data_IF_045864427281
#
_entry.id   IF_045864427281
#
_cell.length_a   1.000
_cell.length_b   1.000
_cell.length_c   1.000
_cell.angle_alpha   90.00
_cell.angle_beta   90.00
_cell.angle_gamma   90.00
#
_symmetry.space_group_name_H-M   'P 1'
#
loop_
_entity.id
_entity.type
_entity.pdbx_description
1 polymer ?
#
# COMPACT_ATOMS: atom_id res chain seq x y z
N UNK A 1 -39.27 25.75 31.96
CA UNK A 1 -38.75 25.53 30.83
C UNK A 1 -37.54 24.45 30.41
N UNK A 2 -37.65 23.31 30.13
CA UNK A 2 -37.02 22.38 29.91
C UNK A 2 -36.18 22.78 29.05
N UNK A 3 -34.67 22.53 28.94
CA UNK A 3 -33.73 22.90 27.82
C UNK A 3 -33.98 21.57 27.04
N UNK A 4 -34.37 21.85 25.74
CA UNK A 4 -34.40 20.61 24.83
C UNK A 4 -33.06 20.11 24.44
N UNK A 5 -32.73 18.61 24.83
CA UNK A 5 -31.36 18.73 24.26
C UNK A 5 -31.03 18.27 22.78
N UNK A 6 -31.84 18.42 22.46
CA UNK A 6 -31.79 17.98 20.15
C UNK A 6 -31.07 19.21 19.69
N UNK A 7 -30.82 20.40 20.14
CA UNK A 7 -29.86 21.41 19.81
C UNK A 7 -28.56 21.19 19.60
N UNK A 8 -27.85 20.41 19.24
CA UNK A 8 -26.47 20.16 18.64
C UNK A 8 -26.35 19.22 17.65
N UNK A 9 -26.71 19.81 16.70
CA UNK A 9 -26.40 19.31 14.80
C UNK A 9 -26.31 20.60 13.99
N UNK A 10 -25.99 21.15 14.48
CA UNK A 10 -25.41 22.79 13.27
C UNK A 10 -24.18 22.07 12.61
N UNK A 11 -24.92 21.75 11.79
CA UNK A 11 -23.73 20.96 10.21
C UNK A 11 -23.13 22.58 10.14
N UNK A 12 -22.17 22.93 10.12
CA UNK A 12 -21.67 23.90 10.01
C UNK A 12 -21.77 24.69 8.49
N UNK A 13 -22.45 25.74 8.35
CA UNK A 13 -23.14 26.13 7.05
C UNK A 13 -22.05 26.30 6.29
N UNK A 14 -21.60 25.81 5.14
CA UNK A 14 -21.51 26.22 3.91
C UNK A 14 -20.04 24.86 3.11
N UNK A 15 -20.60 24.05 4.52
CA UNK A 15 -19.32 22.27 4.09
C UNK A 15 -20.26 21.33 2.88
N UNK A 16 -18.66 21.22 2.10
CA UNK A 16 -18.92 20.48 0.48
C UNK A 16 -19.02 18.49 1.64
N UNK A 17 -19.69 17.89 1.32
CA UNK A 17 -19.92 16.74 1.69
C UNK A 17 -19.09 15.86 0.99
N UNK A 18 -18.39 15.93 -0.35
CA UNK A 18 -17.61 15.48 -1.29
C UNK A 18 -16.49 16.30 -0.90
N UNK A 19 -16.07 17.04 -0.81
CA UNK A 19 -14.55 17.33 0.00
C UNK A 19 -14.56 17.85 1.73
N UNK A 20 -14.12 16.89 2.63
CA UNK A 20 -13.89 16.10 3.78
C UNK A 20 -12.57 16.85 4.47
N UNK A 21 -11.87 17.26 3.22
CA UNK A 21 -10.17 17.30 3.80
C UNK A 21 -9.95 18.52 4.38
N UNK A 22 -10.57 19.72 4.17
CA UNK A 22 -10.55 21.22 5.00
C UNK A 22 -10.95 20.55 6.63
N UNK A 23 -12.12 19.38 6.82
CA UNK A 23 -12.55 19.15 8.50
C UNK A 23 -11.11 18.44 8.70
N UNK A 24 -11.12 17.41 7.79
CA UNK A 24 -9.87 16.28 8.43
C UNK A 24 -8.49 16.93 8.96
N UNK A 25 -8.24 18.36 7.96
CA UNK A 25 -7.02 18.96 8.37
C UNK A 25 -7.46 19.86 9.59
N UNK A 26 -8.67 20.31 9.77
CA UNK A 26 -8.97 21.26 10.73
C UNK A 26 -8.68 20.03 12.62
N UNK A 27 -9.17 19.40 12.38
CA UNK A 27 -9.46 18.44 13.54
C UNK A 27 -7.59 18.07 13.37
N UNK A 28 -6.76 17.53 12.63
CA UNK A 28 -5.68 17.33 12.70
C UNK A 28 -4.86 18.10 13.23
N UNK A 29 -4.61 19.40 13.33
CA UNK A 29 -4.22 20.44 13.47
C UNK A 29 -4.46 20.28 14.81
N UNK A 30 -5.78 20.92 15.66
CA UNK A 30 -6.08 21.28 16.93
C UNK A 30 -5.63 19.99 17.65
N UNK A 31 -5.81 18.71 17.21
CA UNK A 31 -5.35 17.75 18.39
C UNK A 31 -3.82 18.03 18.28
N UNK A 32 -2.84 17.88 17.36
CA UNK A 32 -1.73 18.08 17.24
C UNK A 32 -1.34 19.10 18.33
N UNK A 33 -1.80 19.95 17.75
CA UNK A 33 -1.16 21.56 18.73
C UNK A 33 -1.15 21.98 19.89
N UNK A 34 -2.79 20.98 20.74
CA UNK A 34 -2.80 20.88 21.52
C UNK A 34 -1.67 20.34 22.62
N UNK A 35 -0.79 19.22 21.91
CA UNK A 35 0.07 18.12 23.11
C UNK A 35 1.19 18.47 22.37
N UNK A 36 2.07 19.21 20.84
CA UNK A 36 2.80 19.36 20.43
C UNK A 36 3.39 20.89 20.41
N UNK A 37 3.15 21.68 20.37
CA UNK A 37 2.92 22.56 19.51
C UNK A 37 4.56 23.43 19.78
N UNK A 38 5.01 23.47 20.66
CA UNK A 38 6.29 24.05 21.11
C UNK A 38 7.24 23.66 19.87
N UNK A 39 7.87 22.50 19.59
CA UNK A 39 8.70 21.70 18.92
C UNK A 39 8.61 21.51 17.40
N UNK A 40 6.79 21.38 17.33
CA UNK A 40 6.43 21.24 15.72
C UNK A 40 6.45 22.47 14.80
N UNK A 41 7.29 22.06 13.73
CA UNK A 41 7.59 23.44 12.44
C UNK A 41 6.58 23.17 11.48
N UNK A 42 6.36 21.82 11.27
CA UNK A 42 4.56 21.58 10.21
C UNK A 42 4.11 20.66 10.24
N UNK A 43 2.88 20.70 9.68
CA UNK A 43 2.22 19.34 10.21
C UNK A 43 1.78 19.04 8.18
N UNK A 44 2.20 18.24 7.81
CA UNK A 44 1.97 17.98 6.40
C UNK A 44 1.54 16.65 5.63
N UNK A 45 -0.18 17.01 5.26
CA UNK A 45 -0.43 16.05 4.42
C UNK A 45 0.15 15.54 3.28
N UNK A 46 -0.16 14.07 2.74
CA UNK A 46 -0.20 13.16 2.21
C UNK A 46 -0.95 12.66 1.83
N UNK A 47 -0.13 11.47 0.45
CA UNK A 47 -1.11 10.75 -0.27
C UNK A 47 -1.98 11.16 -0.87
N UNK A 48 -3.14 10.69 -1.20
CA UNK A 48 -4.10 10.84 -2.20
C UNK A 48 -4.94 12.06 -2.05
N UNK A 49 -5.11 12.31 -0.43
CA UNK A 49 -5.98 13.51 -0.12
C UNK A 49 -4.99 14.80 -0.68
N UNK A 50 -3.60 15.19 -0.52
CA UNK A 50 -2.91 15.91 -0.86
C UNK A 50 -3.01 16.47 -1.98
N UNK A 51 -3.38 15.26 -2.85
CA UNK A 51 -3.33 15.07 -4.01
C UNK A 51 -4.49 15.67 -4.74
N UNK A 52 -5.92 15.82 -3.68
CA UNK A 52 -6.83 16.30 -4.48
C UNK A 52 -7.98 14.91 -5.01
N UNK A 53 -7.10 13.25 -4.70
CA UNK A 53 -7.29 12.41 -5.82
C UNK A 53 -7.98 11.07 -4.20
N UNK A 54 -8.60 11.71 -3.36
CA UNK A 54 -8.95 10.63 -2.24
C UNK A 54 -10.72 10.54 -2.82
N UNK A 55 -10.75 9.46 -2.70
CA UNK A 55 -11.94 8.97 -2.86
C UNK A 55 -12.95 9.08 -1.71
N UNK A 56 -14.02 9.52 -1.76
CA UNK A 56 -15.30 9.98 -0.78
C UNK A 56 -17.02 9.24 -1.27
N UNK A 57 -17.01 8.71 -0.47
CA UNK A 57 -18.30 7.64 -0.13
C UNK A 57 -19.36 8.25 0.31
N UNK A 58 -20.66 9.11 -0.08
CA UNK A 58 -21.71 9.57 1.16
C UNK A 58 -22.57 8.32 1.16
N UNK A 59 -23.24 8.12 2.19
CA UNK A 59 -24.07 6.91 2.65
C UNK A 59 -25.44 7.80 3.87
N UNK A 60 -26.37 8.00 3.59
CA UNK A 60 -27.41 8.63 4.79
C UNK A 60 -26.69 9.73 5.84
N UNK A 61 -25.55 10.74 4.96
CA UNK A 61 -25.60 12.07 5.59
C UNK A 61 -24.03 12.07 6.52
N UNK A 62 -23.46 10.31 6.27
CA UNK A 62 -22.32 10.18 6.53
C UNK A 62 -21.28 10.18 5.49
N UNK A 63 -20.32 10.87 5.62
CA UNK A 63 -19.27 11.05 3.98
C UNK A 63 -17.89 9.72 4.93
N UNK A 64 -17.63 8.93 4.36
CA UNK A 64 -16.32 8.58 4.02
C UNK A 64 -15.13 8.32 3.67
N UNK A 65 -14.51 8.17 3.97
CA UNK A 65 -13.39 8.53 2.98
C UNK A 65 -12.58 6.82 2.70
N UNK A 66 -12.76 6.27 1.68
CA UNK A 66 -12.14 4.78 1.48
C UNK A 66 -10.65 4.65 0.91
N UNK A 67 -9.63 5.72 1.78
CA UNK A 67 -8.78 5.61 1.87
C UNK A 67 -8.36 6.29 3.34
N UNK A 68 -6.91 6.75 3.29
CA UNK A 68 -6.79 7.12 4.67
C UNK A 68 -6.17 8.33 4.10
N UNK A 69 -6.05 9.30 5.51
CA UNK A 69 -5.20 10.36 5.86
C UNK A 69 -4.14 10.21 6.47
N UNK A 70 -3.22 10.29 5.71
CA UNK A 70 -1.91 10.71 6.24
C UNK A 70 -0.68 11.68 6.23
N UNK A 71 -0.67 11.61 7.58
CA UNK A 71 0.15 13.39 8.44
C UNK A 71 1.52 12.61 8.68
N UNK A 72 2.33 13.69 8.15
CA UNK A 72 3.42 13.81 8.76
C UNK A 72 3.90 14.90 9.92
N UNK A 73 3.92 14.76 10.89
CA UNK A 73 4.15 16.30 12.24
C UNK A 73 5.83 16.27 12.39
N UNK A 74 6.27 17.49 10.96
CA UNK A 74 7.80 17.46 11.40
C UNK A 74 8.02 18.47 12.39
N UNK A 75 9.09 17.88 13.55
CA UNK A 75 9.66 18.74 14.32
C UNK A 75 10.73 19.16 13.88
N UNK A 76 11.48 19.56 14.76
CA UNK A 76 12.89 20.90 14.76
C UNK A 76 13.93 19.63 15.24
N UNK A 77 14.93 19.46 14.36
CA UNK A 77 16.12 19.17 14.37
C UNK A 77 16.73 19.17 16.29
N UNK A 78 16.71 18.16 16.88
CA UNK A 78 17.67 17.97 18.43
C UNK A 78 15.98 18.01 18.89
N UNK A 79 14.64 18.24 18.83
CA UNK A 79 13.87 18.12 19.36
C UNK A 79 13.00 16.64 20.02
N UNK A 80 12.04 16.95 21.10
CA UNK A 80 12.41 15.68 21.72
C UNK A 80 10.92 15.31 20.88
N UNK A 81 10.60 14.13 19.70
CA UNK A 81 9.69 13.37 19.43
C UNK A 81 8.82 12.48 20.07
N UNK A 82 7.57 12.54 19.85
CA UNK A 82 6.88 12.05 20.61
C UNK A 82 7.34 10.25 19.98
N UNK A 83 6.26 9.20 20.76
CA UNK A 83 6.63 8.21 20.37
C UNK A 83 5.76 7.69 19.57
N UNK A 84 6.03 6.66 18.44
CA UNK A 84 4.74 6.01 17.76
C UNK A 84 3.78 5.91 18.89
N UNK A 85 3.44 5.05 20.05
CA UNK A 85 2.51 4.93 20.57
C UNK A 85 1.67 6.24 21.19
N UNK A 86 2.31 7.45 21.13
CA UNK A 86 1.70 8.45 21.22
C UNK A 86 1.00 9.23 20.33
N UNK A 87 1.07 9.35 19.42
CA UNK A 87 1.20 9.15 17.56
C UNK A 87 -0.04 8.41 17.09
N UNK A 88 -0.21 7.43 17.36
CA UNK A 88 -1.48 6.47 17.28
C UNK A 88 -2.43 7.03 18.29
N UNK A 89 -1.94 6.99 19.35
CA UNK A 89 -3.06 7.67 20.41
C UNK A 89 -3.70 8.75 20.01
N UNK A 90 -3.14 10.07 19.14
CA UNK A 90 -3.80 11.23 18.45
C UNK A 90 -4.44 10.82 17.46
N UNK A 91 -3.92 10.35 16.75
CA UNK A 91 -4.71 9.49 15.24
C UNK A 91 -5.98 8.92 16.17
N UNK A 92 -6.28 8.10 16.74
CA UNK A 92 -7.22 7.47 17.11
C UNK A 92 -8.23 8.94 17.38
N UNK A 93 -8.12 9.84 18.24
CA UNK A 93 -8.56 10.74 18.80
C UNK A 93 -8.93 12.07 17.73
N UNK A 94 -8.52 12.00 16.81
CA UNK A 94 -8.96 12.36 15.30
C UNK A 94 -9.60 11.81 14.84
N UNK A 95 -9.63 10.61 14.99
CA UNK A 95 -10.57 9.86 14.21
C UNK A 95 -12.23 9.99 15.09
N UNK A 96 -11.89 9.80 16.15
CA UNK A 96 -12.95 10.14 17.30
C UNK A 96 -14.13 11.29 16.98
N UNK A 97 -13.06 12.61 16.70
CA UNK A 97 -13.92 13.71 16.74
C UNK A 97 -14.24 14.11 15.44
N UNK A 98 -14.04 13.18 14.30
CA UNK A 98 -14.14 13.42 12.97
C UNK A 98 -15.53 12.75 12.87
N UNK A 99 -15.83 11.43 13.97
CA UNK A 99 -17.04 10.87 13.80
C UNK A 99 -18.12 11.57 14.17
N UNK A 100 -17.69 11.84 15.17
CA UNK A 100 -18.29 13.45 15.90
C UNK A 100 -19.16 14.39 14.75
N UNK A 101 -18.47 14.66 13.35
CA UNK A 101 -18.79 15.47 12.12
C UNK A 101 -19.60 14.17 11.32
N UNK A 102 -19.45 13.23 11.33
CA UNK A 102 -20.27 12.06 10.63
C UNK A 102 -18.59 12.16 9.23
N UNK A 103 -17.76 12.24 10.12
CA UNK A 103 -16.91 11.94 8.60
C UNK A 103 -16.06 10.32 9.43
N UNK A 104 -16.13 9.45 8.82
CA UNK A 104 -15.27 8.29 8.81
C UNK A 104 -14.22 8.11 7.79
N UNK A 105 -12.82 8.39 8.41
CA UNK A 105 -11.63 8.77 7.51
C UNK A 105 -10.14 7.90 9.06
N UNK A 106 -9.83 6.88 8.36
CA UNK A 106 -9.25 6.06 8.73
C UNK A 106 -7.50 7.10 8.97
N UNK A 107 -6.60 7.62 10.19
CA UNK A 107 -6.04 8.60 10.36
C UNK A 107 -4.57 7.86 10.27
N UNK A 108 -3.09 8.29 10.00
CA UNK A 108 -1.95 7.63 9.88
C UNK A 108 -1.24 9.15 10.22
N UNK A 109 -0.67 8.81 11.65
CA UNK A 109 0.18 10.20 11.92
C UNK A 109 1.59 9.70 12.11
N UNK A 110 2.45 10.31 11.65
CA UNK A 110 4.07 10.15 12.20
C UNK A 110 4.82 11.05 12.98
N UNK A 111 5.27 11.15 13.68
CA UNK A 111 6.97 12.08 14.19
C UNK A 111 8.03 11.94 13.54
N UNK A 112 8.35 12.98 12.61
CA UNK A 112 9.37 13.10 12.22
C UNK A 112 10.15 14.24 12.25
N UNK A 113 11.68 14.32 12.35
CA UNK A 113 12.91 15.10 11.94
C UNK A 113 12.54 15.85 10.60
N UNK A 114 13.25 17.25 10.85
CA UNK A 114 14.01 18.23 9.71
C UNK A 114 14.95 17.12 8.85
N UNK A 115 15.73 16.73 10.13
CA UNK A 115 17.27 15.76 9.11
C UNK A 115 16.23 14.30 8.32
N UNK A 116 15.28 14.27 8.91
CA UNK A 116 14.35 12.90 7.74
C UNK A 116 13.89 13.28 6.20
N UNK A 117 13.41 14.18 6.43
CA UNK A 117 13.24 14.83 5.00
C UNK A 117 14.51 14.93 4.01
N UNK A 118 15.24 15.76 4.90
CA UNK A 118 16.59 15.89 3.80
C UNK A 118 17.08 14.78 3.71
N UNK A 119 17.14 13.76 4.17
CA UNK A 119 17.65 12.35 3.85
C UNK A 119 16.94 11.22 2.99
N UNK A 120 15.59 11.77 3.08
CA UNK A 120 15.03 10.75 1.57
C UNK A 120 15.98 10.83 0.45
N UNK A 121 15.85 9.58 0.28
CA UNK A 121 16.46 9.31 -1.20
C UNK A 121 15.05 8.84 -2.25
N UNK A 122 15.68 8.78 -3.16
CA UNK A 122 14.35 8.36 -4.54
C UNK A 122 14.15 7.58 -3.96
N UNK A 123 12.51 7.56 -4.15
CA UNK A 123 11.67 6.73 -3.78
C UNK A 123 10.17 7.16 -4.14
N UNK A 124 9.12 6.27 -4.29
CA UNK A 124 7.87 6.59 -4.72
C UNK A 124 7.70 7.45 -3.70
N UNK A 125 7.23 6.95 -2.60
CA UNK A 125 7.10 7.95 -1.53
C UNK A 125 7.42 9.32 -1.37
N UNK A 126 8.96 9.27 -1.70
CA UNK A 126 9.51 10.66 -1.64
C UNK A 126 9.25 11.58 -2.75
N UNK A 127 9.16 11.41 -4.08
CA UNK A 127 8.71 12.19 -5.01
C UNK A 127 7.51 12.08 -4.62
N UNK A 128 6.69 11.43 -4.43
CA UNK A 128 4.89 12.00 -3.99
C UNK A 128 4.97 13.22 -3.06
N UNK A 129 5.83 12.76 -2.17
CA UNK A 129 5.54 13.75 -1.10
C UNK A 129 6.14 15.10 -1.45
N UNK A 130 7.44 15.43 -1.94
CA UNK A 130 7.77 16.19 -2.61
C UNK A 130 7.04 17.29 -3.70
N UNK A 131 6.37 16.00 -4.65
CA UNK A 131 5.22 17.19 -5.63
C UNK A 131 4.46 17.38 -5.15
N UNK A 132 3.56 16.71 -4.58
CA UNK A 132 2.16 16.69 -3.99
C UNK A 132 1.68 16.84 -2.72
N UNK A 133 3.53 16.88 -1.57
CA UNK A 133 2.62 17.06 -0.37
C UNK A 133 2.03 17.58 -0.02
N UNK A 134 1.17 18.65 0.66
CA UNK A 134 0.69 19.84 1.23
C UNK A 134 1.00 20.26 2.57
N UNK A 135 1.30 21.22 3.38
CA UNK A 135 1.79 21.73 4.45
C UNK A 135 0.23 22.34 4.88
N UNK A 136 -0.02 21.75 5.76
CA UNK A 136 -1.51 22.24 6.49
C UNK A 136 -1.49 23.40 7.59
N UNK A 137 -0.47 23.06 8.00
CA UNK A 137 -0.04 24.02 9.12
C UNK A 137 1.67 23.97 9.57
N UNK A 138 2.11 25.66 9.97
CA UNK A 138 3.34 25.92 9.87
C UNK A 138 4.19 26.19 9.04
N UNK A 139 5.39 25.98 8.70
CA UNK A 139 6.39 26.16 7.94
C UNK A 139 6.00 25.77 6.63
N UNK A 140 5.53 26.51 5.46
CA UNK A 140 5.02 26.64 3.97
C UNK A 140 6.49 25.74 3.33
N UNK A 141 7.67 26.25 3.73
CA UNK A 141 8.55 25.93 2.84
C UNK A 141 9.46 24.44 3.37
N UNK A 142 8.95 23.65 4.02
CA UNK A 142 9.54 22.11 5.13
C UNK A 142 9.68 21.26 3.95
N UNK A 143 8.84 21.16 2.85
CA UNK A 143 9.06 20.16 1.86
C UNK A 143 10.07 20.70 1.22
N UNK A 144 10.61 21.74 1.22
CA UNK A 144 11.83 22.25 0.15
C UNK A 144 13.38 21.34 0.82
N UNK A 145 13.05 21.30 2.34
CA UNK A 145 14.56 20.06 2.30
C UNK A 145 14.16 18.75 2.18
N UNK A 146 13.13 18.46 1.23
CA UNK A 146 13.72 17.26 0.40
C UNK A 146 14.24 17.50 -1.05
N UNK A 147 15.05 16.77 -1.32
CA UNK A 147 15.99 16.72 -1.92
C UNK A 147 15.52 17.57 -3.34
N UNK A 148 15.94 17.47 -4.61
CA UNK A 148 15.17 17.25 -5.37
C UNK A 148 15.37 15.81 -6.15
N UNK A 149 14.40 15.34 -6.61
CA UNK A 149 14.03 14.23 -7.24
C UNK A 149 13.61 13.89 -8.29
N UNK A 150 13.78 13.22 -9.57
CA UNK A 150 13.46 12.79 -10.32
C UNK A 150 12.68 11.70 -10.22
N UNK A 151 11.93 11.48 -11.46
CA UNK A 151 11.16 10.47 -11.82
C UNK A 151 11.40 9.34 -12.09
N UNK A 152 12.53 9.25 -12.89
CA UNK A 152 13.80 8.06 -13.06
C UNK A 152 14.71 7.70 -12.42
N UNK A 153 14.82 8.27 -10.85
CA UNK A 153 15.94 8.17 -9.73
C UNK A 153 15.03 7.54 -9.14
N UNK A 154 13.50 6.99 -9.09
CA UNK A 154 12.88 6.12 -8.51
C UNK A 154 13.20 4.74 -8.65
N UNK A 155 13.85 3.93 -7.68
CA UNK A 155 14.37 2.65 -7.98
C UNK A 155 13.12 1.77 -8.28
N UNK A 156 13.77 0.72 -9.51
CA UNK A 156 12.71 -0.24 -10.21
C UNK A 156 11.95 -0.92 -8.74
N UNK A 157 13.10 -1.39 -7.68
CA UNK A 157 12.64 -2.31 -6.83
C UNK A 157 11.31 -1.54 -5.91
N UNK A 158 11.12 -0.51 -6.05
CA UNK A 158 9.88 0.08 -5.34
C UNK A 158 8.94 -0.24 -5.86
N UNK A 159 8.76 0.06 -6.48
CA UNK A 159 7.69 -0.25 -8.16
C UNK A 159 7.29 -1.90 -7.62
N UNK A 160 8.33 -2.64 -7.85
CA UNK A 160 8.08 -3.99 -7.56
C UNK A 160 7.64 -4.58 -6.41
N UNK A 161 7.84 -3.99 -5.39
CA UNK A 161 7.73 -4.01 -3.98
C UNK A 161 6.09 -3.87 -4.19
N UNK A 162 5.47 -2.24 -4.29
CA UNK A 162 4.29 -1.44 -4.48
C UNK A 162 3.51 -2.56 -5.39
N UNK A 163 3.97 -3.67 -6.27
CA UNK A 163 2.88 -4.82 -7.09
C UNK A 163 3.07 -5.85 -6.36
N UNK A 164 3.51 -6.14 -5.20
CA UNK A 164 3.82 -7.22 -4.30
C UNK A 164 2.60 -6.96 -3.13
N UNK A 165 2.83 -5.74 -2.49
CA UNK A 165 1.81 -5.04 -1.84
C UNK A 165 0.92 -5.59 -2.42
N UNK A 166 0.26 -5.11 -3.60
CA UNK A 166 -1.30 -5.13 -4.11
C UNK A 166 -1.58 -6.74 -4.08
N UNK A 167 -0.33 -7.45 -4.64
CA UNK A 167 -0.60 -9.31 -4.45
C UNK A 167 -1.10 -9.55 -3.57
N UNK A 168 -0.43 -9.59 -2.56
CA UNK A 168 -0.77 -9.62 -0.75
C UNK A 168 -2.00 -9.32 -0.45
N UNK A 169 -2.36 -7.90 -0.84
CA UNK A 169 -4.00 -7.42 -0.26
C UNK A 169 -5.56 -8.46 -0.83
N UNK A 170 -4.84 -8.49 -2.69
CA UNK A 170 -5.76 -9.46 -3.68
C UNK A 170 -5.80 -10.96 -2.87
N UNK A 171 -4.71 -11.74 -2.40
CA UNK A 171 -4.46 -12.96 -1.90
C UNK A 171 -5.60 -12.99 -0.79
N UNK A 172 -5.68 -11.60 -0.06
CA UNK A 172 -6.34 -11.58 1.63
C UNK A 172 -7.85 -11.41 1.23
N UNK A 173 -8.83 -11.18 -0.35
CA UNK A 173 -9.75 -11.17 -0.13
C UNK A 173 -9.72 -12.18 -1.24
N UNK A 174 -9.65 -12.83 -1.34
CA UNK A 174 -10.10 -13.95 -2.20
C UNK A 174 -10.65 -15.30 -1.59
N UNK A 175 -11.56 -15.64 -1.69
CA UNK A 175 -12.03 -16.34 -1.09
C UNK A 175 -11.88 -18.22 -1.81
N UNK A 176 -12.06 -19.45 -1.64
CA UNK A 176 -12.03 -20.33 -2.19
C UNK A 176 -12.63 -20.19 -3.35
N UNK A 177 -12.15 -20.42 -4.66
CA UNK A 177 -12.55 -20.24 -5.65
C UNK A 177 -13.87 -20.44 -6.64
N UNK A 178 -14.55 -21.32 -5.85
CA UNK A 178 -15.80 -22.67 -6.49
C UNK A 178 -16.92 -21.05 -6.86
N UNK A 179 -16.83 -19.92 -5.93
CA UNK A 179 -18.01 -19.21 -5.68
C UNK A 179 -18.05 -17.88 -5.74
N UNK A 180 -17.14 -17.22 -5.85
CA UNK A 180 -16.39 -15.78 -6.12
C UNK A 180 -17.01 -14.93 -6.85
N UNK A 181 -17.45 -13.71 -7.04
CA UNK A 181 -17.94 -12.67 -7.86
C UNK A 181 -17.10 -11.92 -7.24
N UNK A 182 -15.82 -11.13 -7.33
CA UNK A 182 -15.12 -10.24 -7.20
C UNK A 182 -15.82 -8.68 -7.32
N UNK A 183 -17.31 -8.51 -8.19
CA UNK A 183 -18.06 -7.51 -8.53
C UNK A 183 -19.48 -7.91 -7.07
N UNK A 184 -19.23 -8.99 -6.31
CA UNK A 184 -19.98 -8.54 -5.19
C UNK A 184 -19.86 -7.74 -4.20
N UNK A 185 -18.97 -7.80 -4.25
CA UNK A 185 -18.11 -7.09 -3.09
C UNK A 185 -17.11 -5.51 -3.20
N UNK A 186 -17.67 -5.01 -2.84
CA UNK A 186 -17.30 -2.97 -2.96
C UNK A 186 -15.84 -3.37 -2.41
N UNK A 187 -15.62 -4.22 -1.82
CA UNK A 187 -14.41 -4.06 -0.85
C UNK A 187 -13.43 -5.12 -2.08
N UNK A 188 -13.48 -5.87 -2.49
CA UNK A 188 -12.84 -7.01 -4.18
C UNK A 188 -12.74 -6.17 -5.11
N UNK A 189 -13.93 -4.82 -5.41
CA UNK A 189 -13.78 -3.96 -6.61
C UNK A 189 -12.94 -3.33 -6.53
N UNK A 190 -12.72 -2.52 -4.84
CA UNK A 190 -11.95 -1.74 -4.88
C UNK A 190 -10.11 -2.36 -4.78
N UNK A 191 -10.65 -3.20 -4.66
CA UNK A 191 -8.77 -3.66 -4.48
C UNK A 191 -8.43 -3.98 -5.95
N UNK A 192 -8.84 -4.81 -6.48
CA UNK A 192 -9.11 -4.62 -8.33
C UNK A 192 -8.98 -3.49 -9.23
N UNK A 193 -9.57 -2.26 -8.64
CA UNK A 193 -9.07 -1.37 -9.46
C UNK A 193 -7.60 -1.05 -8.59
N UNK A 194 -7.07 -0.77 -7.45
CA UNK A 194 -5.96 -0.13 -6.78
C UNK A 194 -5.24 -1.18 -7.65
N UNK A 195 -5.29 -2.94 -7.96
CA UNK A 195 -4.37 -3.04 -8.84
C UNK A 195 -4.04 -2.92 -9.82
N UNK A 196 -4.74 -2.29 -10.91
CA UNK A 196 -4.86 -2.31 -12.14
C UNK A 196 -4.08 -0.75 -11.75
N UNK A 197 -4.41 0.54 -11.14
CA UNK A 197 -3.52 1.83 -10.93
C UNK A 197 -2.16 1.57 -10.41
N UNK A 198 -1.88 0.39 -9.52
CA UNK A 198 -0.71 -0.02 -9.41
C UNK A 198 -0.13 -0.60 -10.57
N UNK A 199 -0.55 -1.24 -10.79
CA UNK A 199 0.41 -1.79 -12.13
C UNK A 199 0.75 -0.86 -13.34
N UNK A 200 -0.10 0.32 -13.20
CA UNK A 200 0.34 1.28 -13.93
C UNK A 200 1.29 1.72 -13.83
N UNK A 201 1.42 2.51 -12.19
CA UNK A 201 2.50 2.81 -11.52
C UNK A 201 3.43 1.87 -12.04
N UNK A 202 3.69 0.68 -11.82
CA UNK A 202 4.97 0.06 -11.42
C UNK A 202 5.50 -0.08 -12.88
N UNK A 203 4.79 -0.23 -14.20
CA UNK A 203 4.92 -0.44 -15.60
C UNK A 203 5.69 1.25 -15.69
N UNK A 204 5.20 2.39 -15.28
CA UNK A 204 5.58 3.45 -15.58
C UNK A 204 7.35 3.63 -14.93
N UNK A 205 7.45 3.71 -13.72
CA UNK A 205 8.86 3.43 -12.78
C UNK A 205 9.36 2.80 -13.94
N UNK A 206 9.15 1.30 -14.02
CA UNK A 206 10.21 0.68 -14.96
C UNK A 206 10.78 1.17 -16.09
N UNK A 207 9.74 2.29 -17.14
CA UNK A 207 9.90 2.77 -18.38
C UNK A 207 10.54 4.13 -18.07
N UNK A 208 10.61 4.48 -16.87
CA UNK A 208 11.37 6.21 -16.32
C UNK A 208 10.42 7.13 -16.55
N UNK A 209 9.36 6.47 -17.01
CA UNK A 209 8.13 7.91 -17.31
C UNK A 209 6.79 7.89 -16.14
N UNK A 210 7.44 8.02 -15.14
CA UNK A 210 6.59 7.72 -13.88
C UNK A 210 6.24 9.43 -13.27
N UNK A 211 4.66 9.15 -13.02
CA UNK A 211 4.05 10.60 -12.67
C UNK A 211 3.19 10.64 -10.94
N UNK A 212 3.44 11.21 -10.57
CA UNK A 212 2.62 11.08 -9.09
C UNK A 212 0.84 10.94 -9.17
N UNK A 213 0.90 11.76 -9.77
CA UNK A 213 -0.88 11.23 -9.63
C UNK A 213 -1.41 10.43 -10.44
N UNK A 214 -2.45 10.21 -10.00
CA UNK A 214 -3.84 8.90 -11.02
C UNK A 214 -3.90 9.13 -12.21
N UNK A 215 -4.18 11.17 -12.38
CA UNK A 215 -4.68 11.33 -13.61
C UNK A 215 -3.45 11.47 -14.70
N UNK A 216 -2.13 12.05 -13.82
CA UNK A 216 -0.74 12.15 -14.81
C UNK A 216 -0.69 10.54 -15.38
N UNK A 217 -0.20 9.65 -14.24
CA UNK A 217 -0.20 8.31 -14.61
C UNK A 217 -1.23 7.77 -15.83
N UNK A 218 -2.92 8.11 -15.63
CA UNK A 218 -3.29 7.16 -16.74
C UNK A 218 -3.13 8.22 -17.90
N UNK A 219 -3.08 9.26 -18.24
CA UNK A 219 -2.77 9.97 -19.10
C UNK A 219 -1.13 9.63 -19.88
N UNK A 220 0.34 9.42 -19.06
CA UNK A 220 1.14 9.10 -19.42
C UNK A 220 1.31 7.62 -20.37
N UNK A 221 0.15 6.81 -19.45
CA UNK A 221 0.63 5.34 -20.32
C UNK A 221 -0.56 5.60 -21.23
N UNK A 222 -1.79 6.43 -21.66
CA UNK A 222 -2.40 6.49 -22.52
C UNK A 222 -1.34 7.12 -24.01
N UNK A 223 -0.51 7.95 -23.47
CA UNK A 223 0.76 8.44 -24.41
C UNK A 223 1.31 7.22 -25.05
N UNK A 224 1.94 6.26 -23.70
CA UNK A 224 3.27 5.30 -24.10
C UNK A 224 2.24 4.21 -25.37
N UNK A 225 0.83 4.13 -25.06
CA UNK A 225 -0.22 3.55 -25.63
C UNK A 225 0.09 3.32 -26.89
N UNK A 226 -0.32 4.79 -27.60
CA UNK A 226 -0.35 5.12 -28.89
C UNK A 226 0.77 5.40 -29.75
N UNK A 227 2.53 5.10 -29.20
CA UNK A 227 4.06 4.36 -29.73
C UNK A 227 3.51 3.53 -30.61
N UNK A 228 4.12 3.65 -31.69
CA UNK A 228 3.98 2.31 -32.50
C UNK A 228 5.63 1.07 -32.14
N UNK A 229 6.46 1.92 -31.38
CA UNK A 229 7.17 1.21 -31.52
C UNK A 229 7.75 0.62 -30.30
N UNK A 230 6.77 0.34 -29.19
CA UNK A 230 6.53 -0.11 -27.71
C UNK A 230 6.46 -1.68 -27.77
N UNK A 231 5.77 -1.78 -28.71
CA UNK A 231 4.57 -2.68 -28.35
C UNK A 231 5.14 -3.94 -28.27
N UNK A 232 6.54 -4.04 -28.56
CA UNK A 232 6.92 -5.39 -28.41
C UNK A 232 7.59 -5.58 -26.89
N UNK A 233 8.56 -4.32 -26.95
CA UNK A 233 8.90 -4.29 -25.23
C UNK A 233 8.22 -4.57 -23.81
N UNK A 234 6.83 -4.43 -23.89
CA UNK A 234 6.14 -4.43 -22.43
C UNK A 234 5.18 -5.57 -22.28
N UNK A 235 5.01 -6.05 -21.10
CA UNK A 235 4.26 -7.30 -20.92
C UNK A 235 2.88 -7.87 -21.55
N UNK A 236 2.27 -7.15 -22.40
CA UNK A 236 1.12 -7.33 -22.76
C UNK A 236 0.84 -5.84 -23.87
N UNK A 237 -0.50 -6.39 -24.32
CA UNK A 237 -1.08 -5.20 -25.18
C UNK A 237 -0.96 -3.67 -24.32
N UNK A 238 -0.61 -2.46 -24.48
CA UNK A 238 -0.73 -1.42 -23.87
C UNK A 238 -2.01 -0.33 -24.14
N UNK A 239 -2.65 -1.03 -25.12
CA UNK A 239 -3.73 -0.08 -25.31
C UNK A 239 -5.00 -0.86 -24.91
N UNK A 240 -5.28 -1.85 -24.74
CA UNK A 240 -6.48 -2.48 -23.98
C UNK A 240 -6.20 -2.16 -22.28
N UNK A 241 -5.28 -2.37 -21.83
CA UNK A 241 -4.42 -2.36 -20.44
C UNK A 241 -4.89 -0.31 -19.95
N UNK A 242 -4.18 0.15 -21.28
CA UNK A 242 -4.44 2.12 -20.70
C UNK A 242 -5.94 2.01 -20.71
N UNK A 243 -6.44 2.04 -21.73
CA UNK A 243 -8.28 1.95 -21.23
C UNK A 243 -8.81 0.96 -20.54
N UNK A 244 -8.34 -0.19 -19.34
CA UNK A 244 -8.61 -0.35 -18.15
C UNK A 244 -8.33 0.41 -17.16
N UNK A 245 -7.00 0.94 -17.26
CA UNK A 245 -6.56 1.87 -16.00
C UNK A 245 -7.08 3.51 -16.25
N UNK A 246 -7.65 3.80 -17.38
CA UNK A 246 -8.53 4.95 -17.77
C UNK A 246 -9.37 4.81 -16.81
N UNK A 247 -10.33 4.03 -17.14
CA UNK A 247 -11.41 3.80 -16.13
C UNK A 247 -11.83 3.63 -15.13
N UNK A 248 -10.71 2.57 -14.76
CA UNK A 248 -10.12 2.96 -12.96
C UNK A 248 -9.89 4.08 -12.53
N UNK A 249 -9.09 4.91 -13.11
CA UNK A 249 -8.25 5.95 -13.10
C UNK A 249 -9.87 7.20 -12.66
N UNK A 250 -10.63 7.28 -13.73
CA UNK A 250 -11.90 8.04 -13.49
C UNK A 250 -13.01 6.86 -12.35
N UNK A 251 -13.25 6.13 -12.32
CA UNK A 251 -14.04 5.67 -10.88
C UNK A 251 -12.91 6.10 -9.89
N UNK A 252 -11.88 5.85 -9.54
CA UNK A 252 -11.40 6.26 -8.37
C UNK A 252 -11.39 7.92 -7.98
N UNK A 253 -11.50 8.62 -9.44
CA UNK A 253 -11.04 10.06 -9.05
C UNK A 253 -12.62 10.95 -8.83
N UNK A 254 -14.06 9.55 -9.58
CA UNK A 254 -15.03 10.38 -9.25
C UNK A 254 -15.59 10.14 -7.66
N UNK A 255 -16.36 11.48 -7.38
CA UNK A 255 -16.77 11.64 -6.15
C UNK A 255 -18.31 10.56 -5.80
N UNK A 256 -19.02 10.60 -7.15
CA UNK A 256 -20.26 10.00 -6.98
C UNK A 256 -20.08 8.54 -7.34
N UNK A 257 -19.08 7.78 -7.30
CA UNK A 257 -19.37 6.23 -7.37
C UNK A 257 -20.26 5.66 -8.56
N UNK A 258 -20.13 6.45 -9.74
CA UNK A 258 -21.21 5.98 -10.99
C UNK A 258 -20.31 5.46 -11.92
N UNK A 259 -20.84 4.20 -12.22
CA UNK A 259 -20.51 3.34 -13.10
C UNK A 259 -19.08 2.92 -12.85
N UNK A 260 -19.04 1.60 -12.34
CA UNK A 260 -18.10 0.64 -11.98
C UNK A 260 -17.30 0.42 -13.30
N UNK A 261 -16.16 0.63 -13.17
CA UNK A 261 -15.07 -0.53 -14.66
C UNK A 261 -15.89 -2.13 -14.44
N UNK A 262 -15.97 -2.18 -15.91
CA UNK A 262 -16.06 -3.83 -15.96
C UNK A 262 -14.44 -4.43 -15.99
N UNK A 263 -14.39 -4.72 -14.98
CA UNK A 263 -13.15 -5.63 -14.95
C UNK A 263 -13.26 -7.36 -14.70
N UNK A 264 -12.35 -7.92 -15.74
CA UNK A 264 -12.53 -9.08 -15.11
C UNK A 264 -11.28 -9.41 -14.28
N UNK A 265 -11.06 -10.54 -13.29
CA UNK A 265 -10.28 -11.13 -12.55
C UNK A 265 -9.02 -11.81 -13.27
N UNK A 266 -9.62 -12.66 -13.84
CA UNK A 266 -8.75 -13.64 -14.68
C UNK A 266 -7.79 -12.32 -15.63
N UNK A 267 -8.33 -12.12 -16.18
CA UNK A 267 -7.28 -10.66 -17.01
C UNK A 267 -6.31 -9.76 -16.22
N UNK A 268 -7.14 -9.51 -15.01
CA UNK A 268 -6.03 -8.79 -13.76
C UNK A 268 -4.73 -9.90 -13.05
N UNK A 269 -5.57 -11.13 -13.12
CA UNK A 269 -4.31 -11.65 -12.12
C UNK A 269 -3.21 -12.47 -13.59
N UNK A 270 -3.29 -12.59 -15.24
CA UNK A 270 -2.65 -12.92 -16.39
C UNK A 270 -1.65 -11.41 -15.81
N UNK A 271 -2.24 -10.04 -16.13
CA UNK A 271 -1.69 -8.89 -16.41
C UNK A 271 -0.66 -8.68 -15.26
N UNK A 272 -0.92 -8.92 -13.82
CA UNK A 272 -0.20 -9.04 -13.09
C UNK A 272 0.87 -9.80 -13.15
N UNK A 273 0.77 -11.23 -13.03
CA UNK A 273 1.56 -12.01 -13.79
C UNK A 273 2.69 -11.59 -14.43
N UNK A 274 2.05 -11.54 -15.58
CA UNK A 274 3.06 -10.73 -16.71
C UNK A 274 3.95 -9.85 -16.38
N UNK A 275 3.42 -8.56 -15.94
CA UNK A 275 3.99 -7.53 -15.41
C UNK A 275 5.19 -7.68 -14.22
N UNK A 276 4.69 -8.85 -13.24
CA UNK A 276 5.59 -9.31 -12.33
C UNK A 276 6.84 -9.97 -12.52
N UNK A 277 6.52 -11.05 -13.85
CA UNK A 277 7.45 -11.33 -14.60
C UNK A 277 8.88 -10.80 -15.28
N UNK A 278 7.96 -9.93 -15.76
CA UNK A 278 8.95 -8.84 -16.39
C UNK A 278 9.61 -7.61 -15.75
N UNK A 279 9.03 -7.27 -14.52
CA UNK A 279 9.71 -6.62 -13.71
C UNK A 279 11.09 -7.88 -13.17
N UNK A 280 10.68 -8.38 -13.03
CA UNK A 280 11.92 -9.14 -11.85
C UNK A 280 12.85 -9.95 -13.00
N UNK A 281 12.45 -10.13 -14.31
CA UNK A 281 13.67 -9.91 -15.52
C UNK A 281 14.87 -9.00 -15.41
N UNK A 282 13.75 -7.33 -15.45
CA UNK A 282 14.75 -5.98 -15.57
C UNK A 282 15.67 -6.28 -14.31
N UNK A 283 15.01 -6.17 -13.27
CA UNK A 283 15.95 -6.60 -11.90
C UNK A 283 17.32 -7.75 -11.67
N UNK A 284 16.50 -8.89 -12.14
CA UNK A 284 17.56 -10.13 -12.15
C UNK A 284 18.32 -9.51 -13.49
N UNK A 285 18.06 -9.67 -14.81
CA UNK A 285 18.95 -9.49 -15.63
C UNK A 285 18.41 -10.98 -16.75
N UNK A 286 17.44 -11.91 -16.13
CA UNK A 286 17.68 -13.38 -16.64
C UNK A 286 16.77 -13.22 -17.65
N UNK A 287 16.98 -14.37 -18.57
CA UNK A 287 16.19 -14.65 -19.91
C UNK A 287 14.52 -15.29 -19.47
N UNK A 288 13.93 -15.36 -20.49
CA UNK A 288 12.76 -15.53 -20.52
C UNK A 288 11.74 -16.78 -20.17
N UNK A 289 13.00 -17.86 -20.04
CA UNK A 289 12.63 -19.13 -19.79
C UNK A 289 12.75 -19.50 -18.41
N UNK A 290 13.36 -18.42 -17.35
CA UNK A 290 13.84 -18.57 -16.36
C UNK A 290 11.95 -19.04 -15.89
N UNK A 291 12.22 -19.62 -14.36
CA UNK A 291 11.00 -20.22 -13.86
C UNK A 291 10.82 -18.95 -12.94
N UNK A 292 9.84 -18.52 -12.18
CA UNK A 292 9.29 -17.78 -11.20
C UNK A 292 10.09 -18.01 -9.66
N UNK A 293 10.61 -18.92 -9.77
CA UNK A 293 11.05 -19.67 -8.48
C UNK A 293 12.54 -19.01 -8.17
N UNK A 294 13.38 -19.67 -9.46
CA UNK A 294 14.49 -19.02 -9.93
C UNK A 294 14.62 -17.67 -10.05
N UNK A 295 13.55 -16.35 -10.29
CA UNK A 295 14.04 -14.88 -10.77
C UNK A 295 13.67 -14.72 -9.27
N UNK A 296 12.67 -15.15 -8.42
CA UNK A 296 12.63 -14.72 -6.47
C UNK A 296 14.01 -15.17 -6.30
N UNK A 297 14.00 -16.27 -6.43
CA UNK A 297 15.43 -16.65 -5.70
C UNK A 297 16.63 -15.55 -5.87
N UNK A 298 17.27 -15.15 -7.37
CA UNK A 298 18.30 -14.24 -7.75
C UNK A 298 18.00 -13.23 -7.14
N UNK A 299 17.09 -12.22 -7.27
CA UNK A 299 16.36 -11.15 -6.84
C UNK A 299 16.83 -11.31 -4.95
N UNK A 300 16.25 -12.12 -4.33
CA UNK A 300 16.59 -13.04 -3.05
C UNK A 300 17.81 -12.58 -2.91
N UNK A 301 18.61 -13.17 -3.32
CA UNK A 301 20.30 -13.04 -3.50
C UNK A 301 21.03 -11.98 -2.86
N UNK A 302 20.25 -11.34 -3.89
CA UNK A 302 20.92 -10.03 -4.14
C UNK A 302 21.11 -8.43 -3.04
N UNK A 303 20.04 -9.03 -1.57
CA UNK A 303 19.88 -8.19 -1.32
C UNK A 303 21.35 -8.04 -0.42
N UNK A 304 21.30 -6.43 0.33
CA UNK A 304 22.01 -6.73 1.13
C UNK A 304 22.15 -7.48 2.21
N UNK A 305 23.38 -8.04 2.80
CA UNK A 305 23.40 -8.62 3.99
C UNK A 305 22.70 -8.21 5.21
N UNK A 306 22.89 -6.89 5.62
CA UNK A 306 22.91 -5.50 6.36
C UNK A 306 21.25 -5.29 6.55
N UNK A 307 20.63 -5.52 5.37
CA UNK A 307 19.38 -5.60 5.46
C UNK A 307 18.46 -6.39 6.00
N UNK A 308 18.72 -7.66 5.00
CA UNK A 308 18.40 -9.17 5.57
C UNK A 308 18.51 -9.53 6.74
N UNK A 309 19.51 -8.90 7.74
CA UNK A 309 19.45 -9.06 9.19
C UNK A 309 18.89 -8.40 9.76
N UNK A 310 18.50 -6.88 9.45
CA UNK A 310 17.34 -6.31 10.29
C UNK A 310 16.42 -6.64 10.17
N UNK A 311 15.56 -7.32 8.43
CA UNK A 311 14.47 -7.45 8.72
C UNK A 311 14.47 -8.64 9.93
N UNK A 312 15.34 -9.83 9.81
CA UNK A 312 15.17 -11.07 10.57
C UNK A 312 15.41 -10.14 12.09
N UNK A 313 16.04 -9.40 12.91
CA UNK A 313 16.00 -9.09 14.02
C UNK A 313 14.52 -8.16 14.04
N UNK A 314 13.99 -7.36 13.21
CA UNK A 314 12.63 -6.60 13.70
C UNK A 314 11.75 -8.00 13.85
N UNK A 315 11.88 -8.92 12.96
CA UNK A 315 10.86 -10.16 13.40
C UNK A 315 11.05 -10.80 14.43
N UNK A 316 12.34 -10.77 15.23
CA UNK A 316 12.53 -11.76 16.28
C UNK A 316 12.45 -10.76 17.70
N UNK A 317 12.02 -9.59 17.42
CA UNK A 317 11.56 -8.46 18.94
C UNK A 317 10.34 -8.47 18.42
N UNK A 318 9.60 -8.26 17.66
CA UNK A 318 8.25 -8.37 17.54
C UNK A 318 7.15 -9.82 17.97
N UNK A 319 8.29 -11.05 17.90
CA UNK A 319 7.78 -12.00 18.43
C UNK A 319 7.90 -12.29 19.98
N UNK A 320 8.85 -11.45 20.02
CA UNK A 320 9.57 -11.42 21.61
C UNK A 320 10.54 -12.73 21.45
N UNK A 321 11.95 -11.87 21.50
CA UNK A 321 12.94 -12.61 21.36
C UNK A 321 13.39 -13.67 21.90
N UNK A 322 13.10 -14.08 23.19
CA UNK A 322 13.05 -15.22 24.13
C UNK A 322 11.81 -15.94 24.04
N UNK A 323 10.77 -15.75 23.96
CA UNK A 323 9.52 -16.25 23.80
C UNK A 323 9.84 -16.77 22.38
N UNK A 324 10.62 -17.00 21.70
CA UNK A 324 10.44 -17.32 19.82
C UNK A 324 11.73 -18.07 19.73
N UNK A 325 12.02 -18.74 20.87
CA UNK A 325 13.37 -19.93 20.55
C UNK A 325 12.94 -20.45 20.11
N UNK A 326 11.83 -21.28 19.74
CA UNK A 326 11.67 -22.41 19.24
C UNK A 326 11.43 -22.49 17.76
N UNK A 327 11.32 -21.07 17.00
CA UNK A 327 11.40 -20.87 15.44
C UNK A 327 12.72 -20.33 15.33
N UNK A 328 13.79 -20.28 16.09
CA UNK A 328 14.96 -19.36 15.65
C UNK A 328 15.88 -20.51 14.97
N UNK A 329 15.33 -21.88 14.85
CA UNK A 329 16.32 -22.36 13.52
C UNK A 329 15.88 -22.40 12.11
N UNK A 330 14.41 -22.16 12.32
CA UNK A 330 13.71 -21.96 11.10
C UNK A 330 14.00 -20.44 10.62
N UNK A 331 13.70 -19.83 11.47
CA UNK A 331 14.33 -17.81 10.90
C UNK A 331 15.66 -18.30 10.73
N UNK A 332 16.92 -19.04 10.96
CA UNK A 332 18.06 -19.16 10.50
C UNK A 332 18.08 -19.60 9.24
N UNK A 333 17.39 -21.08 8.56
CA UNK A 333 16.92 -21.58 7.58
C UNK A 333 16.43 -20.62 6.52
N UNK A 334 15.74 -19.92 7.01
CA UNK A 334 14.80 -18.81 5.93
C UNK A 334 15.71 -17.80 5.45
N UNK A 335 16.08 -17.26 6.86
CA UNK A 335 17.39 -16.10 6.28
C UNK A 335 18.74 -16.37 5.07
N UNK A 336 18.64 -17.56 4.95
CA UNK A 336 19.74 -18.29 3.86
C UNK A 336 18.92 -17.82 2.63
N UNK A 337 17.68 -17.72 2.05
CA UNK A 337 16.78 -17.39 1.43
C UNK A 337 16.12 -16.15 1.01
N UNK A 338 16.11 -15.64 1.86
CA UNK A 338 16.30 -14.24 1.95
C UNK A 338 15.47 -13.07 3.04
N UNK A 339 15.44 -11.86 2.92
CA UNK A 339 14.42 -11.28 4.13
C UNK A 339 12.92 -11.54 4.51
N UNK A 340 12.60 -11.33 5.36
CA UNK A 340 11.27 -11.70 5.83
C UNK A 340 10.17 -11.29 4.72
N UNK A 341 10.26 -9.81 4.52
CA UNK A 341 9.49 -9.20 3.25
C UNK A 341 9.43 -10.45 2.05
N UNK A 342 10.76 -10.44 1.52
CA UNK A 342 10.84 -11.32 0.33
C UNK A 342 10.03 -12.40 0.27
N UNK A 343 10.45 -13.03 1.31
CA UNK A 343 9.74 -14.44 1.59
C UNK A 343 8.37 -14.32 1.60
N UNK A 344 7.80 -13.55 2.35
CA UNK A 344 6.21 -12.86 2.07
C UNK A 344 5.61 -12.80 0.78
N UNK A 345 6.38 -11.71 -0.51
CA UNK A 345 6.10 -11.96 -1.48
C UNK A 345 6.10 -12.64 -1.85
N UNK A 346 7.10 -13.90 -1.98
CA UNK A 346 7.26 -15.17 -2.58
C UNK A 346 6.32 -16.46 -2.31
N UNK A 347 5.85 -16.14 -1.11
CA UNK A 347 4.48 -17.00 -0.58
C UNK A 347 3.26 -16.27 -1.26
N UNK A 348 3.34 -15.34 -0.99
CA UNK A 348 2.19 -14.64 -1.64
C UNK A 348 1.67 -14.75 -3.29
N UNK A 349 2.93 -14.51 -3.92
CA UNK A 349 2.57 -14.25 -5.40
C UNK A 349 2.49 -16.64 -5.95
N UNK A 350 3.33 -17.03 -5.50
CA UNK A 350 3.42 -18.33 -5.65
C UNK A 350 1.93 -18.68 -5.34
N UNK A 351 1.05 -18.22 -3.91
CA UNK A 351 -0.55 -18.48 -3.81
C UNK A 351 -1.52 -17.78 -4.81
N UNK A 352 -1.19 -16.68 -5.52
CA UNK A 352 -1.93 -16.09 -6.41
C UNK A 352 -1.80 -16.10 -7.47
N UNK A 353 -0.57 -16.67 -8.36
CA UNK A 353 -0.37 -17.12 -9.47
C UNK A 353 -0.65 -18.77 -9.78
N UNK A 354 -0.37 -19.55 -8.24
CA UNK A 354 -1.42 -20.98 -8.43
C UNK A 354 -2.71 -21.62 -8.81
N UNK A 355 -2.76 -21.22 -10.22
CA UNK A 355 -4.18 -20.88 -11.04
C UNK A 355 -5.13 -21.15 -9.69
N UNK A 356 -6.07 -19.93 -9.30
CA UNK A 356 -7.65 -19.91 -8.59
C UNK A 356 -8.62 -21.49 -9.61
N UNK A 357 -8.05 -21.99 -10.69
CA UNK A 357 -9.10 -23.11 -11.67
C UNK A 357 -8.43 -24.82 -10.48
N UNK A 358 -7.11 -23.97 -10.29
CA UNK A 358 -6.89 -25.55 -9.89
C UNK A 358 -7.71 -26.20 -8.81
N UNK A 359 -7.28 -27.56 -8.79
CA UNK A 359 -8.54 -28.44 -8.06
C UNK A 359 -7.55 -28.31 -6.56
N UNK A 360 -9.01 -28.73 -5.42
CA UNK A 360 -8.00 -28.50 -4.03
C UNK A 360 -6.94 -29.11 -3.58
N UNK A 361 -6.01 -30.38 -4.00
CA UNK A 361 -5.29 -31.03 -4.02
C UNK A 361 -4.29 -30.24 -4.61
N UNK A 362 -3.67 -29.34 -5.55
CA UNK A 362 -3.06 -28.95 -5.85
C UNK A 362 -2.80 -27.13 -4.73
N UNK A 363 -3.95 -26.94 -4.63
CA UNK A 363 -4.10 -25.48 -3.75
C UNK A 363 -3.58 -25.61 -2.68
N UNK A 364 -4.07 -27.09 -2.36
CA UNK A 364 -3.15 -27.82 -0.41
C UNK A 364 -1.85 -27.95 -0.98
N UNK A 365 -1.23 -27.75 -2.05
CA UNK A 365 0.12 -28.32 -2.32
C UNK A 365 1.31 -27.05 -1.81
N UNK A 366 0.53 -26.38 -2.91
CA UNK A 366 0.61 -24.76 -2.82
C UNK A 366 0.44 -24.23 -1.55
N UNK A 367 -0.08 -24.29 -0.97
CA UNK A 367 -0.55 -23.60 0.44
C UNK A 367 0.19 -24.11 1.47
N UNK A 368 1.29 -25.67 1.06
CA UNK A 368 2.16 -26.05 1.95
C UNK A 368 3.49 -25.56 1.66
N UNK A 369 3.61 -25.33 0.09
CA UNK A 369 5.05 -24.90 0.06
C UNK A 369 4.93 -23.27 0.27
N UNK A 370 4.18 -22.43 0.23
CA UNK A 370 3.96 -21.18 0.49
C UNK A 370 3.80 -21.10 1.80
N UNK A 371 3.54 -21.89 2.84
CA UNK A 371 3.67 -21.76 4.59
C UNK A 371 4.85 -22.08 4.54
N UNK A 372 5.87 -22.71 4.26
CA UNK A 372 7.14 -23.27 4.25
C UNK A 372 8.18 -21.93 4.63
N UNK A 373 7.76 -20.83 3.46
CA UNK A 373 8.36 -19.83 3.28
C UNK A 373 8.00 -18.58 4.20
N UNK A 374 7.10 -18.53 4.78
CA UNK A 374 6.84 -17.45 5.89
C UNK A 374 7.48 -17.20 7.24
N UNK A 375 7.57 -16.19 7.53
CA UNK A 375 8.42 -16.51 8.67
C UNK A 375 8.07 -16.99 10.01
N UNK A 376 6.73 -16.51 10.30
CA UNK A 376 5.74 -17.54 11.28
C UNK A 376 4.57 -17.75 10.65
N UNK A 377 4.23 -19.01 11.46
CA UNK A 377 2.98 -19.91 10.87
C UNK A 377 2.18 -20.21 12.05
N UNK A 378 1.03 -20.09 11.85
CA UNK A 378 0.09 -20.13 13.02
C UNK A 378 -0.51 -21.98 12.88
N UNK A 379 -0.43 -22.53 14.18
CA UNK A 379 -0.66 -23.76 14.15
C UNK A 379 -2.18 -24.32 13.62
N UNK A 380 -1.94 -24.91 12.45
CA UNK A 380 -2.52 -25.83 12.13
C UNK A 380 -4.09 -26.39 13.02
N UNK A 381 -5.55 -26.20 13.04
CA UNK A 381 -6.09 -27.05 14.02
C UNK A 381 -6.64 -28.60 12.83
N UNK A 382 -5.60 -29.64 13.09
CA UNK A 382 -6.02 -30.74 12.25
C UNK A 382 -5.05 -31.08 11.60
N UNK A 383 -4.86 -32.69 11.34
CA UNK A 383 -3.42 -33.26 10.81
C UNK A 383 -3.68 -33.77 9.16
N UNK A 384 -4.27 -33.03 8.90
CA UNK A 384 -5.16 -33.00 7.14
C UNK A 384 -4.03 -31.67 6.68
N UNK A 385 -3.99 -31.52 5.00
CA UNK A 385 -3.19 -30.70 4.10
C UNK A 385 -3.53 -29.34 4.38
N UNK A 386 -2.65 -28.46 4.62
CA UNK A 386 -3.12 -27.31 5.31
C UNK A 386 -4.67 -26.27 3.85
N UNK A 387 -5.44 -25.75 4.73
CA UNK A 387 -6.15 -25.17 4.17
C UNK A 387 -6.40 -23.73 3.18
N UNK A 388 -6.32 -23.36 2.27
CA UNK A 388 -6.37 -22.50 1.32
C UNK A 388 -6.08 -20.98 2.44
N UNK A 389 -7.13 -21.01 3.14
CA UNK A 389 -7.66 -20.07 3.86
C UNK A 389 -6.81 -19.60 5.13
N UNK A 390 -6.38 -20.83 5.32
CA UNK A 390 -5.06 -20.80 6.65
C UNK A 390 -3.87 -20.20 6.08
N UNK A 391 -3.35 -20.84 5.08
CA UNK A 391 -2.41 -19.87 3.95
C UNK A 391 -2.42 -18.52 3.67
N UNK A 392 -3.84 -17.78 3.55
CA UNK A 392 -4.04 -16.34 2.82
C UNK A 392 -3.64 -15.61 3.93
N UNK A 393 -4.37 -16.04 5.22
CA UNK A 393 -4.31 -15.55 6.27
C UNK A 393 -3.24 -15.54 7.45
N UNK A 394 -2.37 -16.84 6.91
CA UNK A 394 -0.98 -16.54 7.66
C UNK A 394 -0.08 -15.79 6.77
N UNK A 395 -0.31 -15.23 5.59
CA UNK A 395 0.30 -14.57 4.18
C UNK A 395 0.10 -12.82 5.06
N UNK A 396 -0.92 -12.66 5.36
CA UNK A 396 -2.03 -11.30 6.11
C UNK A 396 -1.63 -11.12 7.01
N UNK A 397 -1.58 -12.27 8.00
CA UNK A 397 -0.28 -12.02 9.33
C UNK A 397 1.26 -11.37 9.30
N UNK A 398 1.91 -12.11 8.59
CA UNK A 398 3.05 -11.74 8.72
C UNK A 398 3.25 -10.20 7.82
N UNK A 399 2.32 -10.21 6.41
CA UNK A 399 2.27 -8.50 5.96
C UNK A 399 2.33 -7.68 6.70
N UNK A 400 0.94 -7.68 7.69
CA UNK A 400 0.82 -6.50 8.33
C UNK A 400 1.24 -6.48 9.65
N UNK A 401 2.00 -7.53 10.48
CA UNK A 401 2.77 -7.45 11.77
C UNK A 401 4.50 -7.50 11.63
N UNK A 402 4.88 -7.47 10.59
CA UNK A 402 6.25 -7.71 9.62
C UNK A 402 6.50 -6.55 8.34
N UNK A 403 5.61 -6.04 7.50
CA UNK A 403 5.84 -5.62 6.51
C UNK A 403 5.10 -4.01 6.30
N UNK A 404 3.65 -3.74 6.57
CA UNK A 404 2.82 -2.57 6.84
C UNK A 404 3.82 -1.28 7.47
N UNK A 405 4.34 -1.82 8.70
CA UNK A 405 5.05 -0.31 9.12
C UNK A 405 6.28 -0.71 9.24
N UNK A 406 7.00 -1.41 8.49
CA UNK A 406 8.70 -1.21 8.41
C UNK A 406 8.76 -0.47 7.10
N UNK A 407 8.96 1.15 6.67
CA UNK A 407 8.99 1.23 5.65
C UNK A 407 10.85 1.10 5.56
N UNK A 408 11.15 0.94 4.68
CA UNK A 408 12.77 0.77 3.59
C UNK A 408 13.50 1.71 3.92
#
# INVERSE_FOLDING_TARGET
MSIDPRRRASARPGRDPWNPGPDICAEAIQQILTRHREDLRALVLTGSLARGEGTVTLDREHCRVQGDAEFLAVFADGARRPAASAMRATAVQIQAALRECRISCPITLSAVAEGYLRALRPAIFAYELRSCGSVVWGDPTVLRLIPELNARDVPMEDAWRLLCNRIIEQVEVMPSPKDWDPLSSSEARYRLVKLHLDMATSLLVFTGDYEPTYRGRSERLGALARQPETAAEHPFPLEPFARTVEACTRWKLDRSGSNAPSLSLDTALDHAHRLWRWELRRLTGMPDHVTDQALLETLSARQPAADRLRGWLYVARRCGWHRSWRLWPRWARLARRGSPRYLVYSAACQALFASPAASPAAQAAVASVAAAELPVVRPSVGAVARPWAEMVADVAFNYREFLVDTRA
#
